data_IF_526239161225
#
_entry.id   IF_526239161225
#
_cell.length_a   1.000
_cell.length_b   1.000
_cell.length_c   1.000
_cell.angle_alpha   90.00
_cell.angle_beta   90.00
_cell.angle_gamma   90.00
#
_symmetry.space_group_name_H-M   'P 1'
#
loop_
_entity.id
_entity.type
_entity.pdbx_description
1 polymer ?
#
# COMPACT_ATOMS: atom_id res chain seq x y z
N UNK A 1 9.40 -16.37 -29.91
CA UNK A 1 8.07 -15.34 -29.05
C UNK A 1 8.16 -15.14 -28.11
N UNK A 2 8.20 -14.35 -27.63
CA UNK A 2 8.15 -14.03 -26.06
C UNK A 2 6.98 -15.07 -25.14
N UNK A 3 6.99 -15.40 -23.75
CA UNK A 3 6.44 -16.11 -23.33
C UNK A 3 4.89 -15.37 -22.75
N UNK A 4 3.91 -15.75 -22.58
CA UNK A 4 2.51 -15.21 -22.44
C UNK A 4 2.44 -15.17 -20.74
N UNK A 5 3.01 -14.07 -20.20
CA UNK A 5 2.46 -13.72 -19.02
C UNK A 5 0.92 -13.65 -18.48
N UNK A 6 0.34 -13.89 -17.47
CA UNK A 6 -0.80 -13.91 -16.89
C UNK A 6 -0.99 -13.18 -15.59
N UNK A 7 -1.78 -12.39 -15.45
CA UNK A 7 -2.51 -11.94 -13.71
C UNK A 7 -3.21 -13.14 -13.18
N UNK A 8 -2.99 -14.15 -12.40
CA UNK A 8 -3.47 -15.83 -11.93
C UNK A 8 -5.17 -14.89 -10.95
N UNK A 9 -4.33 -13.80 -10.10
CA UNK A 9 -5.45 -13.27 -8.73
C UNK A 9 -4.83 -12.07 -8.24
N UNK A 10 -5.59 -11.29 -7.88
CA UNK A 10 -5.69 -10.36 -6.74
C UNK A 10 -6.16 -10.12 -5.62
N UNK A 11 -5.39 -9.41 -4.48
CA UNK A 11 -5.87 -9.01 -3.38
C UNK A 11 -6.42 -7.49 -3.02
N UNK A 12 -7.24 -6.74 -2.54
CA UNK A 12 -7.21 -5.40 -1.85
C UNK A 12 -6.88 -5.55 -0.37
N UNK A 13 -6.37 -4.80 0.00
CA UNK A 13 -6.52 -4.89 1.60
C UNK A 13 -7.60 -3.59 1.82
N UNK A 14 -8.88 -4.73 2.61
CA UNK A 14 -9.75 -3.32 3.31
C UNK A 14 -9.26 -3.63 4.67
N UNK A 15 -9.05 -1.86 5.59
CA UNK A 15 -9.17 -1.60 6.68
C UNK A 15 -10.37 -2.23 7.92
N UNK A 16 -10.01 -2.30 8.90
CA UNK A 16 -10.90 -2.41 9.73
C UNK A 16 -12.37 -0.79 9.61
N UNK A 17 -13.34 -2.00 9.88
CA UNK A 17 -14.37 -0.41 9.96
C UNK A 17 -14.35 0.47 11.00
N UNK A 18 -13.68 0.67 11.86
CA UNK A 18 -13.04 1.79 13.17
C UNK A 18 -12.07 3.03 12.46
N UNK A 19 -11.69 2.54 11.13
CA UNK A 19 -11.05 3.37 10.52
C UNK A 19 -11.39 4.08 9.27
N UNK A 20 -13.10 3.81 8.99
CA UNK A 20 -13.98 4.69 8.21
C UNK A 20 -14.15 6.44 8.95
N UNK A 21 -14.05 6.63 7.91
CA UNK A 21 -13.99 8.12 7.63
C UNK A 21 -14.99 8.80 7.12
N UNK A 22 -16.02 9.17 7.72
CA UNK A 22 -16.91 9.68 7.35
C UNK A 22 -16.63 11.57 7.10
N UNK A 23 -17.30 12.32 6.12
CA UNK A 23 -17.26 13.87 5.79
C UNK A 23 -16.80 14.49 7.38
N UNK A 24 -17.61 14.46 8.28
CA UNK A 24 -18.04 15.00 9.36
C UNK A 24 -16.94 14.77 10.39
N UNK A 25 -16.55 13.19 10.46
CA UNK A 25 -15.15 13.17 11.16
C UNK A 25 -14.32 14.06 10.25
N UNK A 26 -13.36 13.55 9.35
CA UNK A 26 -13.02 14.37 8.11
C UNK A 26 -12.48 15.60 8.93
N UNK A 27 -13.67 16.14 8.92
CA UNK A 27 -13.62 18.08 9.16
C UNK A 27 -13.93 18.33 11.02
N UNK A 28 -14.36 17.26 11.49
CA UNK A 28 -13.61 17.59 13.03
C UNK A 28 -12.37 17.37 13.16
N UNK A 29 -11.74 15.73 12.86
CA UNK A 29 -10.26 16.16 12.85
C UNK A 29 -8.81 17.12 12.22
N UNK A 30 -9.72 17.78 10.90
CA UNK A 30 -8.81 19.10 10.65
C UNK A 30 -8.80 20.01 11.64
N UNK A 31 -10.34 20.46 12.41
CA UNK A 31 -10.26 21.26 13.06
C UNK A 31 -9.41 21.45 13.98
N UNK A 32 -9.65 19.56 14.82
CA UNK A 32 -8.85 19.71 16.54
C UNK A 32 -7.48 20.07 16.13
N UNK A 33 -6.77 19.30 14.78
CA UNK A 33 -5.50 19.31 14.31
C UNK A 33 -4.74 21.01 14.15
N UNK A 34 -5.63 22.06 14.79
CA UNK A 34 -5.23 23.44 14.83
C UNK A 34 -4.50 24.19 13.92
N UNK A 35 -3.81 23.33 12.50
CA UNK A 35 -3.06 24.39 11.67
C UNK A 35 -3.79 25.02 10.27
N UNK A 36 -4.96 24.45 10.45
CA UNK A 36 -5.97 25.19 9.25
C UNK A 36 -6.89 26.07 9.78
N UNK A 37 -7.01 27.42 9.06
CA UNK A 37 -7.69 28.63 9.53
C UNK A 37 -9.09 28.22 8.71
N UNK A 38 -9.66 29.37 9.08
CA UNK A 38 -11.63 28.77 9.04
C UNK A 38 -12.02 28.58 6.98
N UNK A 39 -10.92 29.41 6.52
CA UNK A 39 -10.89 29.63 4.83
C UNK A 39 -10.29 28.17 4.74
N UNK A 40 -9.31 27.96 4.88
CA UNK A 40 -8.92 26.38 4.71
C UNK A 40 -9.75 24.81 4.90
N UNK A 41 -10.33 24.98 5.83
CA UNK A 41 -11.54 24.71 6.64
C UNK A 41 -12.67 24.45 5.54
N UNK A 42 -13.28 25.70 4.60
CA UNK A 42 -14.30 25.88 3.98
C UNK A 42 -13.81 25.35 2.93
N UNK A 43 -12.97 25.64 2.64
CA UNK A 43 -11.86 24.94 1.06
C UNK A 43 -11.98 23.28 0.91
N UNK A 44 -11.69 22.82 2.02
CA UNK A 44 -11.28 20.91 2.40
C UNK A 44 -12.81 20.87 2.05
N UNK A 45 -13.80 21.31 2.96
CA UNK A 45 -15.27 20.72 2.74
C UNK A 45 -15.94 20.89 1.17
N UNK A 46 -15.20 22.38 0.59
CA UNK A 46 -15.79 22.32 -0.67
C UNK A 46 -15.31 20.72 -1.20
N UNK A 47 -14.50 20.61 -1.25
CA UNK A 47 -13.40 19.76 -2.23
C UNK A 47 -13.89 18.00 -1.63
N UNK A 48 -14.49 17.90 -0.33
CA UNK A 48 -14.95 16.06 0.14
C UNK A 48 -16.19 16.60 -1.01
N UNK A 49 -17.03 17.75 -0.72
CA UNK A 49 -18.67 17.47 -1.28
C UNK A 49 -18.04 17.30 -2.65
N UNK A 50 -17.02 17.60 -3.77
CA UNK A 50 -16.83 17.33 -5.07
C UNK A 50 -15.89 15.94 -5.42
N UNK A 51 -15.33 15.28 -4.66
CA UNK A 51 -14.36 14.61 -4.87
C UNK A 51 -14.58 13.51 -5.23
N UNK A 52 -16.02 12.48 -4.82
CA UNK A 52 -16.59 11.63 -5.56
C UNK A 52 -16.77 10.89 -4.07
N UNK A 53 -15.67 11.04 -2.64
CA UNK A 53 -15.82 10.26 -1.75
C UNK A 53 -16.83 10.29 -1.08
N UNK A 54 -17.21 8.80 -0.72
CA UNK A 54 -18.28 8.64 -0.07
C UNK A 54 -17.93 8.48 1.22
N UNK A 55 -19.19 8.09 2.16
CA UNK A 55 -19.06 8.09 3.69
C UNK A 55 -17.99 6.65 4.26
N UNK A 56 -17.96 5.50 3.30
CA UNK A 56 -17.32 4.46 3.68
C UNK A 56 -15.85 4.63 3.10
N UNK A 57 -15.13 5.97 3.43
CA UNK A 57 -13.47 6.21 3.10
C UNK A 57 -12.76 5.66 4.01
N UNK A 58 -11.54 5.09 4.29
CA UNK A 58 -10.89 5.07 4.87
C UNK A 58 -9.58 5.78 5.17
N UNK A 59 -9.37 6.23 6.31
CA UNK A 59 -7.86 6.93 6.83
C UNK A 59 -7.20 6.53 7.44
N UNK A 60 -5.49 6.31 7.58
CA UNK A 60 -4.97 6.14 8.38
C UNK A 60 -5.25 6.13 9.52
N UNK A 61 -4.75 5.28 10.82
CA UNK A 61 -5.11 5.33 12.09
C UNK A 61 -4.71 6.87 12.70
N UNK A 62 -3.09 6.92 12.18
CA UNK A 62 -2.57 7.60 13.00
C UNK A 62 -2.89 9.45 13.17
N UNK A 63 -3.65 9.09 11.62
CA UNK A 63 -4.71 10.76 11.62
C UNK A 63 -5.84 10.68 11.88
N UNK A 64 -6.76 9.40 12.20
CA UNK A 64 -8.08 9.37 13.23
C UNK A 64 -7.65 9.54 14.47
N UNK A 65 -6.78 9.09 14.76
CA UNK A 65 -6.40 9.07 16.74
C UNK A 65 -5.45 10.04 17.10
N UNK A 66 -4.47 10.14 16.62
CA UNK A 66 -3.41 11.01 17.08
C UNK A 66 -3.64 12.50 16.48
N UNK A 67 -4.20 13.38 17.52
CA UNK A 67 -4.25 15.27 16.96
C UNK A 67 -3.96 15.50 18.85
N UNK A 68 -3.04 16.66 17.61
CA UNK A 68 -2.29 16.47 16.68
C UNK A 68 -1.30 15.53 16.30
N UNK A 69 -1.48 15.60 15.12
CA UNK A 69 -0.47 14.17 14.14
C UNK A 69 0.64 14.05 14.69
N UNK A 70 0.90 12.36 15.29
CA UNK A 70 2.44 12.10 15.56
C UNK A 70 2.52 11.09 14.95
N UNK A 71 2.89 11.62 13.51
CA UNK A 71 3.52 10.74 12.64
C UNK A 71 5.12 10.38 13.12
N UNK A 72 4.90 8.86 13.23
CA UNK A 72 6.34 8.29 13.59
C UNK A 72 6.83 7.22 12.73
N UNK A 73 8.58 6.95 12.40
CA UNK A 73 8.40 6.06 11.65
C UNK A 73 7.93 4.28 12.05
N UNK A 74 7.53 3.98 12.76
CA UNK A 74 6.99 3.03 14.08
C UNK A 74 5.52 3.01 13.24
N UNK A 75 4.40 4.18 13.19
CA UNK A 75 3.30 4.41 13.05
C UNK A 75 3.20 3.79 11.51
N UNK A 76 4.04 4.72 10.14
CA UNK A 76 4.07 4.81 9.51
C UNK A 76 4.44 2.77 8.58
N UNK A 77 5.50 2.82 9.37
CA UNK A 77 5.88 0.98 9.25
C UNK A 77 4.84 0.03 10.14
N UNK A 78 4.00 0.17 10.85
CA UNK A 78 2.84 -0.27 11.20
C UNK A 78 1.78 -0.73 10.45
N UNK A 79 1.28 0.50 9.70
CA UNK A 79 0.70 0.33 8.76
C UNK A 79 0.91 0.02 7.62
N UNK A 80 2.24 0.63 6.99
CA UNK A 80 2.96 -0.43 5.79
C UNK A 80 2.99 -2.14 5.94
N UNK A 81 2.94 -2.43 6.94
CA UNK A 81 2.93 -3.88 7.27
C UNK A 81 1.43 -4.57 7.66
N UNK A 82 0.29 -3.54 8.43
CA UNK A 82 -1.19 -4.00 7.88
C UNK A 82 -0.94 -4.47 6.70
N UNK A 83 -1.04 -3.20 5.82
CA UNK A 83 -1.57 -3.36 4.76
C UNK A 83 -1.04 -4.20 3.71
N UNK A 84 0.41 -4.41 3.52
CA UNK A 84 1.01 -5.42 2.64
C UNK A 84 1.01 -6.33 3.09
N UNK A 85 1.06 -7.11 4.46
CA UNK A 85 0.85 -8.65 4.70
C UNK A 85 -0.90 -9.00 4.84
N UNK A 86 -1.83 -8.29 5.09
CA UNK A 86 -2.91 -8.50 5.02
C UNK A 86 -3.88 -9.31 3.32
N UNK A 87 -2.87 -7.95 2.58
CA UNK A 87 -3.08 -8.18 1.43
C UNK A 87 -2.32 -9.61 0.85
N UNK A 88 -1.29 -9.63 1.26
CA UNK A 88 -0.65 -10.81 0.96
C UNK A 88 -0.98 -12.55 1.57
N UNK A 89 -1.39 -11.87 2.82
CA UNK A 89 -2.24 -13.31 3.17
C UNK A 89 -3.30 -13.53 2.67
N UNK A 90 -3.93 -13.03 2.54
CA UNK A 90 -5.58 -12.97 1.54
C UNK A 90 -5.43 -13.60 0.39
N UNK A 91 -4.04 -13.15 -0.53
CA UNK A 91 -3.83 -13.71 -1.99
C UNK A 91 -3.29 -14.90 -1.75
N UNK A 92 -2.35 -15.62 -1.20
CA UNK A 92 -1.66 -16.62 -0.96
C UNK A 92 -2.75 -17.45 -0.45
N UNK A 93 -3.80 -16.95 0.88
CA UNK A 93 -4.89 -18.25 1.08
C UNK A 93 -5.66 -18.57 -0.22
N UNK A 94 -6.14 -17.23 -1.14
CA UNK A 94 -6.57 -17.52 -2.20
C UNK A 94 -6.06 -18.59 -3.55
N UNK A 95 -5.08 -18.60 -3.49
CA UNK A 95 -3.95 -19.21 -4.37
C UNK A 95 -3.46 -20.54 -4.04
N UNK A 96 -3.54 -20.35 -2.77
CA UNK A 96 -2.38 -21.68 -2.50
C UNK A 96 -0.92 -21.70 -2.40
N UNK A 97 -0.92 -20.60 -3.31
CA UNK A 97 0.90 -20.49 -3.56
C UNK A 97 2.28 -20.24 -2.38
N UNK A 98 2.84 -21.21 -2.06
CA UNK A 98 3.90 -21.42 -0.96
C UNK A 98 4.59 -20.18 -1.54
N UNK A 99 5.19 -19.47 -0.30
CA UNK A 99 6.32 -18.81 -0.09
C UNK A 99 7.23 -19.31 -1.18
N UNK A 100 7.63 -20.81 -0.75
CA UNK A 100 9.13 -21.06 -1.36
C UNK A 100 9.21 -20.99 -2.83
N UNK A 101 7.91 -21.34 -3.52
CA UNK A 101 7.08 -21.07 -5.32
C UNK A 101 7.63 -19.57 -5.77
N UNK A 102 7.69 -18.22 -4.94
CA UNK A 102 7.35 -17.19 -5.82
C UNK A 102 9.04 -16.38 -5.87
N UNK A 103 9.56 -16.74 -7.23
CA UNK A 103 10.39 -15.77 -7.72
C UNK A 103 10.89 -14.51 -7.51
N UNK A 104 9.70 -13.76 -7.65
CA UNK A 104 9.90 -12.58 -7.85
C UNK A 104 9.27 -11.53 -6.89
N UNK A 105 9.51 -10.66 -6.19
CA UNK A 105 8.58 -9.70 -5.59
C UNK A 105 9.14 -8.09 -6.00
N UNK A 106 8.10 -7.41 -6.26
CA UNK A 106 8.03 -5.79 -6.36
C UNK A 106 7.26 -5.34 -5.70
N UNK A 107 7.71 -4.54 -4.64
CA UNK A 107 6.91 -3.52 -3.77
C UNK A 107 6.98 -2.40 -4.35
N UNK A 108 5.84 -1.90 -3.95
CA UNK A 108 5.57 -0.19 -4.84
C UNK A 108 5.31 0.38 -3.68
N UNK A 109 6.12 1.56 -2.90
CA UNK A 109 5.14 2.72 -2.21
C UNK A 109 5.93 3.81 -2.06
N UNK A 110 5.22 5.06 -2.19
CA UNK A 110 5.64 6.31 -2.60
C UNK A 110 5.90 7.24 -1.14
N UNK A 111 4.88 7.14 -0.35
CA UNK A 111 4.75 8.13 0.88
C UNK A 111 5.44 7.01 1.82
N UNK A 112 6.16 5.97 1.82
CA UNK A 112 6.91 5.38 3.36
C UNK A 112 8.12 4.60 2.24
N UNK A 113 9.48 4.65 2.67
CA UNK A 113 10.52 4.20 2.65
C UNK A 113 11.75 4.23 3.70
N UNK A 114 11.65 3.05 4.16
CA UNK A 114 12.49 2.26 4.96
C UNK A 114 13.40 1.59 5.44
N UNK A 115 14.19 1.83 6.17
CA UNK A 115 15.54 0.26 5.81
C UNK A 115 14.99 -0.40 7.55
N UNK A 116 14.93 -1.94 7.14
CA UNK A 116 15.08 -2.43 6.05
C UNK A 116 13.77 -2.08 5.25
N UNK A 117 14.05 -2.29 3.47
CA UNK A 117 12.91 -2.25 2.58
C UNK A 117 11.93 -2.81 2.80
N UNK A 118 10.49 -2.67 1.90
CA UNK A 118 9.24 -3.11 2.21
C UNK A 118 9.58 -4.06 1.41
N UNK A 119 9.94 -4.40 0.68
CA UNK A 119 10.03 -5.55 0.50
C UNK A 119 11.31 -6.60 0.53
N UNK A 120 12.19 -6.06 1.55
CA UNK A 120 13.02 -6.67 2.27
C UNK A 120 11.94 -7.46 3.40
N UNK A 121 11.37 -6.79 4.07
CA UNK A 121 10.63 -6.90 5.13
C UNK A 121 9.24 -8.74 4.82
N UNK A 122 8.98 -7.88 3.37
CA UNK A 122 8.00 -9.17 2.60
C UNK A 122 9.10 -10.29 3.00
N UNK A 123 9.92 -10.49 2.18
CA UNK A 123 10.96 -11.32 1.57
C UNK A 123 11.22 -12.26 3.56
N UNK A 124 11.41 -11.60 4.41
CA UNK A 124 11.68 -11.96 5.81
C UNK A 124 10.30 -12.58 6.14
N UNK A 125 9.43 -12.21 6.09
CA UNK A 125 7.94 -11.95 6.89
C UNK A 125 7.81 -13.35 6.22
N UNK A 126 7.46 -13.78 4.93
CA UNK A 126 7.05 -14.54 4.11
C UNK A 126 7.99 -16.09 4.06
N UNK A 127 9.01 -15.90 4.52
CA UNK A 127 10.18 -16.75 4.38
C UNK A 127 10.47 -17.34 3.14
N UNK A 128 10.57 -16.08 1.91
CA UNK A 128 10.74 -16.44 0.48
C UNK A 128 12.23 -16.83 0.41
N UNK A 129 12.50 -17.91 -0.73
CA UNK A 129 13.37 -18.06 -1.32
C UNK A 129 15.19 -16.98 -0.75
N UNK A 130 15.80 -17.34 -0.59
CA UNK A 130 17.52 -16.87 -0.37
C UNK A 130 17.36 -16.00 -1.85
N UNK A 131 17.06 -16.81 -3.21
CA UNK A 131 17.59 -16.63 -4.60
C UNK A 131 16.53 -15.85 -5.16
N UNK A 132 15.21 -15.05 -3.92
CA UNK A 132 13.87 -14.42 -5.10
C UNK A 132 14.80 -13.20 -5.06
N UNK A 133 13.79 -12.51 -6.13
CA UNK A 133 14.05 -11.42 -6.65
C UNK A 133 13.74 -10.03 -6.24
N UNK A 134 13.99 -9.28 -5.45
CA UNK A 134 13.29 -8.42 -4.64
C UNK A 134 13.43 -7.09 -5.09
N UNK A 135 12.31 -6.56 -5.61
CA UNK A 135 12.64 -4.83 -6.14
C UNK A 135 11.70 -3.86 -5.22
N UNK A 136 12.06 -2.92 -4.63
CA UNK A 136 11.43 -2.19 -4.01
C UNK A 136 11.39 -0.36 -5.33
N UNK A 137 10.10 0.17 -5.43
CA UNK A 137 10.18 1.21 -6.05
C UNK A 137 9.38 2.12 -5.14
N UNK A 138 10.06 3.76 -5.12
CA UNK A 138 9.12 4.55 -4.40
C UNK A 138 9.41 5.63 -5.57
N UNK A 139 8.81 6.71 -5.71
CA UNK A 139 8.80 8.05 -6.02
C UNK A 139 7.72 8.00 -7.74
N UNK A 140 6.95 7.15 -7.34
CA UNK A 140 6.58 6.99 -8.84
C UNK A 140 4.83 7.53 -8.60
N UNK A 141 4.23 7.71 -7.73
CA UNK A 141 3.04 8.25 -7.53
C UNK A 141 2.08 7.28 -7.87
N UNK A 142 1.11 7.99 -8.30
CA UNK A 142 -0.03 6.96 -8.55
C UNK A 142 0.28 6.19 -10.11
N UNK A 143 1.16 6.54 -10.60
CA UNK A 143 1.21 5.37 -12.28
C UNK A 143 2.06 3.93 -11.39
N UNK A 144 2.61 4.11 -10.49
CA UNK A 144 3.80 2.78 -10.04
C UNK A 144 3.26 1.84 -9.97
N UNK A 145 1.57 1.23 -9.42
CA UNK A 145 0.55 0.16 -10.26
C UNK A 145 1.37 -0.70 -11.33
N UNK A 146 0.97 0.25 -12.36
CA UNK A 146 0.73 -0.04 -13.88
C UNK A 146 2.51 -0.34 -14.09
N UNK A 147 3.75 0.17 -13.86
CA UNK A 147 4.74 0.24 -13.73
C UNK A 147 5.80 -0.58 -13.02
N UNK A 148 4.93 -1.17 -11.70
CA UNK A 148 4.94 -2.49 -11.11
C UNK A 148 4.58 -3.48 -11.84
N UNK A 149 3.78 -3.76 -12.59
CA UNK A 149 2.83 -4.66 -13.41
C UNK A 149 3.84 -5.21 -14.40
N UNK A 150 4.35 -3.61 -15.49
CA UNK A 150 5.41 -3.77 -16.38
C UNK A 150 6.65 -4.86 -15.95
N UNK A 151 7.17 -4.08 -15.33
CA UNK A 151 8.03 -4.49 -14.91
C UNK A 151 8.54 -6.09 -14.30
N UNK A 152 7.12 -6.92 -13.49
CA UNK A 152 7.20 -8.23 -13.57
C UNK A 152 7.08 -8.78 -14.73
N UNK A 153 6.28 -8.44 -15.57
CA UNK A 153 5.91 -8.94 -16.77
C UNK A 153 7.44 -9.06 -17.74
N UNK A 154 8.33 -8.21 -17.58
CA UNK A 154 9.67 -7.98 -18.30
C UNK A 154 10.31 -9.01 -17.49
N UNK A 155 10.53 -9.38 -16.22
CA UNK A 155 11.19 -10.21 -15.50
C UNK A 155 11.14 -11.23 -15.74
N UNK A 156 9.43 -11.73 -16.04
CA UNK A 156 8.88 -12.92 -16.12
C UNK A 156 9.20 -13.57 -17.53
N UNK A 157 9.29 -12.50 -18.32
CA UNK A 157 9.99 -12.77 -20.03
C UNK A 157 11.36 -13.26 -19.83
N UNK A 158 12.27 -12.82 -18.97
CA UNK A 158 13.12 -12.93 -19.34
C UNK A 158 13.81 -14.00 -18.19
N UNK A 159 13.50 -14.41 -17.41
CA UNK A 159 13.95 -15.20 -16.32
C UNK A 159 13.94 -16.83 -16.73
N UNK A 160 13.55 -17.14 -17.81
CA UNK A 160 13.55 -18.72 -18.21
C UNK A 160 14.40 -18.84 -19.17
N UNK A 161 15.73 -17.73 -19.73
CA UNK A 161 16.96 -17.46 -20.36
C UNK A 161 18.39 -18.45 -19.48
N UNK A 162 17.65 -18.68 -18.27
CA UNK A 162 18.82 -19.05 -17.64
C UNK A 162 18.72 -20.49 -16.83
N UNK A 163 17.89 -21.15 -17.21
CA UNK A 163 17.65 -22.83 -16.94
C UNK A 163 18.26 -24.00 -17.71
#
# INVERSE_FOLDING_TARGET
MPRNVYLVDFSCYKPNPELMCPTERFMERSRLAKVFTEENLSFQKKVLERSGLGQKTYFPEAILISVPEKSCLEQARKEAEMVIFGCIDELLGKTGVKGKDIGIVVVNCSVFNSTPSLSAMVVNHYKLNSNVKSFNLSGMGCSAGLISIDLAKHLLQVSSHSS
#
